data_IF_094096383873
#
_entry.id   IF_094096383873
#
_cell.length_a   1.000
_cell.length_b   1.000
_cell.length_c   1.000
_cell.angle_alpha   90.00
_cell.angle_beta   90.00
_cell.angle_gamma   90.00
#
_symmetry.space_group_name_H-M   'P 1'
#
loop_
_entity.id
_entity.type
_entity.pdbx_description
1 polymer ?
#
# COMPACT_ATOMS: atom_id res chain seq x y z
N UNK A 1 35.55 70.95 19.28
CA UNK A 1 36.31 72.07 18.05
C UNK A 1 36.71 71.41 16.76
N UNK A 2 36.12 71.97 16.09
CA UNK A 2 36.31 72.04 14.85
C UNK A 2 37.66 71.56 14.32
N UNK A 3 38.15 70.87 13.09
CA UNK A 3 39.19 71.19 12.40
C UNK A 3 40.25 69.99 11.74
N UNK A 4 40.26 69.13 10.38
CA UNK A 4 41.11 69.40 9.31
C UNK A 4 42.28 69.29 9.67
N UNK A 5 43.12 68.51 8.47
CA UNK A 5 42.86 68.55 7.29
C UNK A 5 44.29 67.63 6.98
N UNK A 6 43.69 67.12 5.54
CA UNK A 6 44.89 66.73 4.27
C UNK A 6 46.39 65.98 4.79
N UNK A 7 46.64 65.37 3.78
CA UNK A 7 46.67 64.51 2.58
C UNK A 7 47.95 63.47 1.89
N UNK A 8 47.79 62.82 0.84
CA UNK A 8 48.85 62.06 0.54
C UNK A 8 49.48 60.50 0.06
N UNK A 9 48.98 60.19 -0.77
CA UNK A 9 49.55 59.11 -1.81
C UNK A 9 49.72 57.64 -1.60
N UNK A 10 49.43 56.77 -1.85
CA UNK A 10 49.67 55.16 -3.22
C UNK A 10 50.80 54.58 -2.05
N UNK A 11 50.74 53.29 -2.18
CA UNK A 11 50.85 52.41 -3.06
C UNK A 11 51.04 50.83 -2.34
N UNK A 12 49.76 50.23 -3.31
CA UNK A 12 49.64 48.57 -3.44
C UNK A 12 49.81 47.25 -2.02
N UNK A 13 48.64 46.89 -1.97
CA UNK A 13 48.59 45.38 -1.58
C UNK A 13 48.42 44.76 0.03
N UNK A 14 48.10 43.90 0.00
CA UNK A 14 47.45 42.89 0.83
C UNK A 14 46.63 43.18 1.95
N UNK A 15 45.18 43.57 1.84
CA UNK A 15 43.88 43.58 3.15
C UNK A 15 43.46 42.21 3.15
N UNK A 16 44.23 41.48 4.18
CA UNK A 16 43.53 40.56 5.40
C UNK A 16 42.98 41.28 5.75
N UNK A 17 41.20 41.38 5.79
CA UNK A 17 40.37 41.13 6.30
C UNK A 17 39.48 40.02 6.66
N UNK A 18 39.71 40.04 8.17
CA UNK A 18 38.70 38.82 8.82
C UNK A 18 37.09 38.94 8.21
N UNK A 19 36.78 38.36 7.83
CA UNK A 19 35.28 38.49 7.30
C UNK A 19 34.73 37.03 9.30
N UNK A 20 33.55 37.79 9.73
CA UNK A 20 33.33 37.52 11.10
C UNK A 20 32.52 36.27 10.62
N UNK A 21 32.39 35.24 11.59
CA UNK A 21 31.65 33.89 11.29
C UNK A 21 30.37 33.95 11.42
N UNK A 22 30.39 33.75 10.26
CA UNK A 22 28.65 33.29 9.47
C UNK A 22 28.09 32.32 9.86
N UNK A 23 27.54 32.48 11.54
CA UNK A 23 26.60 31.49 11.63
C UNK A 23 25.17 31.39 10.89
N UNK A 24 25.63 30.73 10.11
CA UNK A 24 23.68 30.38 8.59
C UNK A 24 24.04 28.99 8.97
N UNK A 25 23.33 28.66 10.03
CA UNK A 25 22.05 27.58 9.91
C UNK A 25 20.85 28.00 8.52
N UNK A 26 21.78 27.20 7.47
CA UNK A 26 20.64 27.20 5.97
C UNK A 26 20.01 25.66 6.81
N UNK A 27 18.80 25.76 7.00
CA UNK A 27 17.99 25.10 7.46
C UNK A 27 17.63 24.44 5.63
N UNK A 28 18.54 23.57 5.12
CA UNK A 28 18.17 22.22 4.10
C UNK A 28 16.84 22.04 4.57
N UNK A 29 15.96 21.97 3.71
CA UNK A 29 14.44 21.87 3.71
C UNK A 29 14.69 20.55 3.61
N UNK A 30 14.70 19.58 5.07
CA UNK A 30 14.53 18.16 4.97
C UNK A 30 13.42 17.44 3.57
N UNK A 31 13.90 16.90 2.91
CA UNK A 31 13.46 16.06 1.61
C UNK A 31 12.25 15.09 2.80
N UNK A 32 10.89 14.78 2.40
CA UNK A 32 9.94 13.90 3.22
C UNK A 32 10.79 12.46 3.09
N UNK A 33 10.95 11.80 4.13
CA UNK A 33 11.69 10.71 4.61
C UNK A 33 13.00 11.10 5.34
N UNK A 34 14.02 12.05 4.80
CA UNK A 34 15.40 12.48 5.16
C UNK A 34 15.09 11.88 6.60
N UNK A 35 14.03 12.73 7.39
CA UNK A 35 14.33 12.68 8.91
C UNK A 35 13.55 11.12 9.44
N UNK A 36 12.71 10.33 8.50
CA UNK A 36 12.48 8.02 8.78
C UNK A 36 13.75 7.95 8.97
N UNK A 37 14.74 8.21 7.95
CA UNK A 37 15.72 6.94 7.38
C UNK A 37 17.33 7.80 7.87
N UNK A 38 17.24 9.01 8.31
CA UNK A 38 18.49 9.25 9.55
C UNK A 38 18.68 9.53 10.65
N UNK A 39 17.56 9.48 10.87
CA UNK A 39 17.55 9.10 12.54
C UNK A 39 16.88 7.80 12.83
N UNK A 40 16.31 7.13 12.34
CA UNK A 40 15.55 5.58 12.12
C UNK A 40 17.13 4.42 12.64
N UNK A 41 16.74 3.49 13.49
CA UNK A 41 17.70 2.70 13.57
C UNK A 41 18.02 1.44 12.56
N UNK A 42 17.27 2.33 11.53
CA UNK A 42 17.78 1.24 10.08
C UNK A 42 19.22 1.82 9.96
N UNK A 43 20.28 1.50 10.88
CA UNK A 43 21.36 0.86 10.49
C UNK A 43 21.07 -0.27 9.57
N UNK A 44 22.40 -0.75 8.13
CA UNK A 44 22.19 -1.60 7.83
C UNK A 44 22.30 -2.83 8.71
N UNK A 45 21.17 -3.62 9.27
CA UNK A 45 21.18 -4.19 10.64
C UNK A 45 22.39 -5.12 10.09
N UNK A 46 23.83 -4.61 11.12
CA UNK A 46 24.99 -5.79 10.40
C UNK A 46 24.63 -6.78 10.95
N UNK A 47 24.76 -7.78 10.03
CA UNK A 47 24.33 -9.05 10.11
C UNK A 47 23.14 -9.76 8.89
N UNK A 48 22.49 -9.20 7.91
CA UNK A 48 21.82 -9.37 7.20
C UNK A 48 22.61 -10.38 6.18
N UNK A 49 23.21 -11.28 6.64
CA UNK A 49 23.96 -12.65 5.60
C UNK A 49 22.93 -13.81 5.63
N UNK A 50 21.59 -13.03 5.48
CA UNK A 50 20.66 -14.06 5.03
C UNK A 50 19.99 -13.42 3.92
N UNK A 51 19.24 -14.45 2.92
CA UNK A 51 18.89 -13.84 1.82
C UNK A 51 17.24 -14.16 2.38
N UNK A 52 16.19 -13.14 2.54
CA UNK A 52 14.77 -13.25 2.22
C UNK A 52 14.60 -14.61 2.23
N UNK A 53 13.98 -15.62 3.35
CA UNK A 53 13.78 -16.72 3.46
C UNK A 53 12.70 -17.35 2.65
N UNK A 54 11.77 -16.41 1.82
CA UNK A 54 11.33 -16.22 0.38
C UNK A 54 11.37 -16.26 -0.70
N UNK A 55 11.10 -17.33 -1.49
CA UNK A 55 11.21 -17.18 -2.77
C UNK A 55 11.16 -15.65 -3.17
N UNK A 56 12.20 -15.23 -4.80
CA UNK A 56 11.53 -13.95 -5.22
C UNK A 56 10.20 -14.19 -6.36
N UNK A 57 9.80 -12.90 -5.90
CA UNK A 57 8.01 -12.65 -6.25
C UNK A 57 7.76 -11.45 -6.56
N UNK A 58 6.55 -11.75 -7.62
CA UNK A 58 6.09 -10.02 -7.60
C UNK A 58 5.03 -10.02 -7.53
N UNK A 59 4.29 -8.81 -7.33
CA UNK A 59 2.69 -8.51 -6.49
C UNK A 59 1.91 -9.51 -5.72
N UNK A 60 3.10 -9.42 -5.05
CA UNK A 60 2.93 -10.59 -3.41
C UNK A 60 1.95 -8.60 -2.77
N UNK A 61 1.49 -9.18 -1.32
CA UNK A 61 0.90 -8.00 -0.51
C UNK A 61 1.89 -8.21 0.77
N UNK A 62 2.47 -6.93 1.27
CA UNK A 62 3.08 -6.63 2.89
C UNK A 62 1.59 -5.86 3.84
N UNK A 63 1.67 -5.74 4.86
CA UNK A 63 0.81 -5.42 5.98
C UNK A 63 1.69 -5.11 7.06
N UNK A 64 1.32 -4.27 7.87
CA UNK A 64 1.75 -3.77 8.88
C UNK A 64 0.78 -3.44 10.42
N UNK A 65 0.80 -4.48 11.03
CA UNK A 65 -0.42 -4.14 12.69
C UNK A 65 0.93 -3.69 13.76
N UNK A 66 0.23 -2.47 14.11
CA UNK A 66 0.50 -1.67 15.00
C UNK A 66 1.09 -2.48 16.67
N UNK A 67 2.00 -2.34 17.29
CA UNK A 67 1.85 -2.57 19.01
C UNK A 67 0.49 -2.73 19.23
N UNK A 68 0.34 -3.67 19.66
CA UNK A 68 -0.71 -4.19 21.01
C UNK A 68 -0.60 -3.21 21.76
N UNK A 69 -1.68 -2.93 22.00
CA UNK A 69 -2.14 -1.47 22.72
C UNK A 69 -2.15 -1.94 24.39
N UNK A 70 -1.82 -3.58 24.54
CA UNK A 70 -1.51 -3.49 26.05
C UNK A 70 0.04 -3.28 25.87
N UNK A 71 0.78 -3.44 24.99
CA UNK A 71 2.12 -3.06 24.96
C UNK A 71 2.65 -1.91 23.76
N UNK A 72 2.55 -0.73 24.19
CA UNK A 72 2.56 0.18 23.17
C UNK A 72 4.35 0.48 22.95
N UNK A 73 5.13 0.01 23.28
CA UNK A 73 6.33 -0.29 22.75
C UNK A 73 6.99 -1.34 21.95
N UNK A 74 6.15 -2.62 21.71
CA UNK A 74 6.00 -3.62 21.21
C UNK A 74 6.40 -2.96 20.03
N UNK A 75 7.28 -3.74 19.08
CA UNK A 75 7.48 -3.34 17.35
C UNK A 75 6.04 -3.55 16.58
N UNK A 76 5.85 -3.09 15.67
CA UNK A 76 4.56 -3.59 14.79
C UNK A 76 4.64 -5.08 14.49
N UNK A 77 3.92 -6.16 14.22
CA UNK A 77 4.00 -7.04 13.86
C UNK A 77 3.96 -6.44 11.59
N UNK A 78 5.21 -7.38 11.36
CA UNK A 78 5.01 -7.30 9.95
C UNK A 78 4.64 -8.75 9.02
N UNK A 79 3.89 -8.30 8.32
CA UNK A 79 2.98 -9.30 7.02
C UNK A 79 3.56 -9.37 5.80
N UNK A 80 3.92 -10.41 5.15
CA UNK A 80 4.35 -10.67 3.76
C UNK A 80 3.78 -11.83 3.37
N UNK A 81 3.01 -11.84 2.29
CA UNK A 81 1.82 -13.02 1.41
C UNK A 81 2.18 -13.22 0.03
N UNK A 82 1.95 -13.92 -0.43
CA UNK A 82 0.80 -14.43 -1.83
C UNK A 82 2.56 -13.68 -2.60
N UNK A 83 1.52 -13.74 -4.03
CA UNK A 83 2.46 -12.98 -5.33
C UNK A 83 2.85 -14.31 -6.11
N UNK A 84 3.70 -13.98 -7.42
CA UNK A 84 4.05 -14.53 -8.56
C UNK A 84 5.78 -15.21 -8.58
N UNK A 85 5.94 -15.80 -8.03
CA UNK A 85 7.48 -16.78 -8.39
C UNK A 85 7.49 -17.56 -9.93
N UNK A 86 7.74 -16.89 -10.52
CA UNK A 86 8.07 -17.10 -12.61
C UNK A 86 6.36 -18.05 -12.53
N UNK A 87 6.05 -18.72 -13.01
CA UNK A 87 4.74 -19.64 -13.47
C UNK A 87 4.09 -19.97 -12.07
N UNK A 88 4.49 -20.18 -10.64
CA UNK A 88 3.94 -20.69 -9.64
C UNK A 88 3.14 -19.05 -8.68
N UNK A 89 2.22 -19.60 -8.36
CA UNK A 89 1.16 -18.47 -7.74
C UNK A 89 1.05 -18.65 -6.09
N UNK A 90 2.12 -18.02 -5.24
CA UNK A 90 1.86 -18.50 -3.89
C UNK A 90 0.45 -18.06 -3.22
N UNK A 91 0.18 -18.44 -1.74
CA UNK A 91 -1.02 -18.21 -0.97
C UNK A 91 -0.13 -18.38 0.47
N UNK A 92 1.98 -18.35 0.38
CA UNK A 92 2.09 -18.36 1.65
C UNK A 92 1.80 -17.26 2.70
N UNK A 93 2.22 -17.27 3.83
CA UNK A 93 2.35 -15.92 4.82
C UNK A 93 3.66 -15.95 5.56
N UNK A 94 4.45 -14.75 5.57
CA UNK A 94 5.17 -14.89 6.86
C UNK A 94 5.21 -13.65 7.12
N UNK A 95 5.70 -13.62 8.53
CA UNK A 95 5.61 -12.75 9.78
C UNK A 95 6.88 -12.43 10.07
N UNK A 96 7.37 -11.02 10.68
CA UNK A 96 8.05 -10.64 11.75
C UNK A 96 7.36 -9.97 13.04
N UNK A 97 8.04 -9.93 13.92
CA UNK A 97 7.93 -9.59 15.37
C UNK A 97 8.81 -8.84 15.92
N UNK A 98 9.92 -8.59 14.84
CA UNK A 98 11.32 -7.81 14.93
C UNK A 98 11.28 -6.81 13.70
N UNK A 99 10.37 -5.82 13.60
CA UNK A 99 10.93 -4.86 12.34
C UNK A 99 11.46 -5.51 11.26
N UNK A 100 11.27 -6.91 10.51
CA UNK A 100 11.68 -7.43 9.59
C UNK A 100 13.13 -8.09 9.78
N UNK A 101 13.65 -8.31 11.07
CA UNK A 101 15.20 -9.10 10.95
C UNK A 101 15.28 -10.36 11.03
N UNK A 102 13.88 -10.81 11.50
CA UNK A 102 13.54 -12.49 11.28
C UNK A 102 12.14 -12.56 10.69
N UNK A 103 12.28 -13.89 10.27
CA UNK A 103 10.52 -13.99 9.58
C UNK A 103 10.28 -15.80 9.71
N UNK A 104 9.09 -15.91 9.93
CA UNK A 104 8.76 -17.00 9.93
C UNK A 104 7.34 -17.24 9.20
N UNK A 105 7.37 -18.28 8.49
CA UNK A 105 6.28 -18.61 7.80
C UNK A 105 5.36 -19.33 8.99
N UNK A 106 4.34 -18.64 8.80
CA UNK A 106 3.54 -18.75 9.63
C UNK A 106 2.20 -19.71 8.76
N UNK A 107 1.98 -19.50 7.31
CA UNK A 107 1.17 -20.13 6.73
C UNK A 107 1.76 -20.92 5.65
N UNK A 108 1.95 -21.91 5.30
CA UNK A 108 2.70 -22.71 4.11
C UNK A 108 2.33 -23.09 3.10
N UNK A 109 2.31 -22.47 1.68
CA UNK A 109 1.92 -22.68 0.59
C UNK A 109 1.08 -23.90 0.72
N UNK A 110 -0.47 -23.85 -0.41
CA UNK A 110 -0.79 -24.69 -0.15
C UNK A 110 -2.29 -24.70 -1.52
N UNK A 111 -2.00 -25.44 -2.13
CA UNK A 111 -3.08 -26.11 -3.55
C UNK A 111 -4.41 -26.05 -3.19
N UNK A 112 -4.96 -25.92 -1.94
CA UNK A 112 -6.01 -26.85 -1.62
C UNK A 112 -6.04 -28.02 -1.83
N UNK A 113 -7.19 -29.15 -1.47
CA UNK A 113 -7.49 -30.39 -1.34
C UNK A 113 -8.94 -30.53 -2.50
N UNK A 114 -8.77 -31.59 -3.67
CA UNK A 114 -9.94 -32.27 -4.13
C UNK A 114 -10.62 -32.88 -3.58
N UNK A 115 -12.30 -32.28 -3.02
CA UNK A 115 -13.14 -32.99 -2.55
C UNK A 115 -13.63 -34.59 -3.99
N UNK A 116 -14.87 -34.57 -3.22
CA UNK A 116 -14.93 -36.18 -4.06
C UNK A 116 -15.67 -36.00 -5.38
N UNK A 117 -15.46 -35.03 -5.44
CA UNK A 117 -16.63 -34.03 -6.96
C UNK A 117 -15.47 -34.00 -7.41
N UNK A 118 -13.99 -33.93 -7.21
CA UNK A 118 -12.71 -33.29 -7.53
C UNK A 118 -13.19 -32.02 -7.83
N UNK A 119 -13.29 -30.79 -6.95
CA UNK A 119 -13.33 -29.74 -7.28
C UNK A 119 -12.31 -29.18 -5.51
N UNK A 120 -11.10 -28.15 -6.46
CA UNK A 120 -10.55 -27.98 -5.43
C UNK A 120 -10.83 -27.07 -3.74
N UNK A 121 -10.81 -27.63 -2.16
CA UNK A 121 -11.59 -26.66 -1.69
C UNK A 121 -10.19 -26.30 -0.78
N UNK A 122 -10.51 -25.03 -0.87
CA UNK A 122 -9.14 -24.62 -0.29
C UNK A 122 -9.58 -24.32 1.66
N UNK A 123 -8.41 -24.52 2.24
CA UNK A 123 -8.89 -24.23 3.80
C UNK A 123 -8.41 -22.53 4.15
N UNK A 124 -7.58 -21.89 2.99
CA UNK A 124 -7.58 -20.65 2.66
C UNK A 124 -7.40 -20.06 1.40
N UNK A 125 -7.39 -18.78 0.94
CA UNK A 125 -7.34 -17.87 -0.42
C UNK A 125 -5.99 -19.27 -1.27
N UNK A 126 -6.23 -18.96 -2.61
CA UNK A 126 -5.69 -19.60 -3.09
C UNK A 126 -4.72 -18.48 -3.81
N UNK A 127 -3.60 -19.32 -4.29
CA UNK A 127 -2.33 -18.53 -4.50
C UNK A 127 -2.25 -17.79 -6.15
N UNK A 128 -2.06 -16.34 -5.38
CA UNK A 128 -2.28 -15.33 -6.22
C UNK A 128 -1.15 -14.16 -6.43
N UNK A 129 -1.58 -12.96 -6.91
CA UNK A 129 -0.61 -11.28 -7.14
C UNK A 129 -1.90 -10.73 -7.46
N UNK A 130 -1.51 -9.48 -7.29
CA UNK A 130 -2.38 -8.47 -7.38
C UNK A 130 -2.97 -8.06 -6.89
N UNK A 131 -3.54 -9.07 -5.54
CA UNK A 131 -5.21 -8.93 -4.86
C UNK A 131 -5.02 -7.91 -4.04
N UNK A 132 -5.97 -7.54 -3.57
CA UNK A 132 -5.99 -6.63 -2.06
C UNK A 132 -5.78 -6.85 -1.09
N UNK A 133 -5.04 -6.37 -0.18
CA UNK A 133 -4.70 -6.71 1.22
C UNK A 133 -4.54 -5.64 2.33
N UNK A 134 -5.00 -5.33 3.29
CA UNK A 134 -5.68 -4.68 4.56
C UNK A 134 -5.51 -5.40 6.00
N UNK A 135 -5.50 -4.66 6.87
CA UNK A 135 -5.38 -5.27 8.04
C UNK A 135 -5.64 -4.13 8.99
N UNK A 136 -6.28 -4.60 10.19
CA UNK A 136 -7.32 -3.49 11.38
C UNK A 136 -6.85 -4.21 12.71
N UNK A 137 -7.14 -3.14 13.20
CA UNK A 137 -7.03 -3.89 14.64
C UNK A 137 -7.97 -3.14 15.80
N UNK A 138 -8.68 -4.16 16.76
CA UNK A 138 -9.69 -3.30 17.39
C UNK A 138 -9.04 -3.91 19.19
N UNK A 139 -9.00 -3.41 19.83
CA UNK A 139 -9.28 -3.47 22.02
C UNK A 139 -10.70 -3.57 22.42
N UNK A 140 -12.11 -3.61 21.46
CA UNK A 140 -13.13 -3.64 21.48
C UNK A 140 -13.50 -4.91 22.65
N UNK A 141 -13.50 -5.33 23.40
CA UNK A 141 -13.79 -6.79 24.18
C UNK A 141 -12.15 -7.85 24.78
N UNK A 142 -12.04 -7.32 25.90
CA UNK A 142 -11.12 -8.22 26.28
C UNK A 142 -9.71 -8.77 25.73
N UNK A 143 -9.05 -8.41 24.72
CA UNK A 143 -8.33 -8.49 24.13
C UNK A 143 -8.09 -7.88 23.00
N UNK A 144 -6.74 -8.14 22.51
CA UNK A 144 -7.03 -7.17 20.72
C UNK A 144 -7.48 -8.15 19.70
N UNK A 145 -8.22 -7.81 19.07
CA UNK A 145 -9.15 -8.76 17.54
C UNK A 145 -8.00 -7.80 16.60
N UNK A 146 -7.23 -8.47 15.86
CA UNK A 146 -6.39 -7.90 14.71
C UNK A 146 -6.81 -9.05 13.34
N UNK A 147 -7.31 -7.90 12.71
CA UNK A 147 -8.22 -8.81 10.89
C UNK A 147 -7.25 -8.64 10.09
N UNK A 148 -6.83 -9.36 9.30
CA UNK A 148 -5.92 -9.15 7.83
C UNK A 148 -6.80 -9.80 6.89
N UNK A 149 -7.13 -8.87 5.89
CA UNK A 149 -7.99 -8.87 4.96
C UNK A 149 -7.45 -9.44 3.79
N UNK A 150 -7.58 -10.76 2.75
CA UNK A 150 -7.22 -10.33 1.13
C UNK A 150 -8.46 -10.59 0.06
N UNK A 151 -8.36 -9.83 -0.45
CA UNK A 151 -9.34 -9.82 -1.49
C UNK A 151 -9.33 -9.64 -3.09
N UNK A 152 -9.70 -10.63 -4.28
CA UNK A 152 -9.37 -10.42 -5.27
C UNK A 152 -7.89 -10.72 -5.94
N UNK A 153 -7.33 -10.50 -6.68
CA UNK A 153 -6.07 -11.02 -7.46
C UNK A 153 -6.32 -11.53 -8.32
N UNK A 154 -4.81 -12.57 -8.98
CA UNK A 154 -5.13 -13.00 -10.31
C UNK A 154 -4.15 -14.40 -9.50
N UNK A 155 -4.77 -15.32 -10.10
CA UNK A 155 -3.98 -17.00 -9.91
C UNK A 155 -3.76 -17.40 -10.87
N UNK A 156 -2.90 -18.63 -11.27
CA UNK A 156 -3.06 -19.48 -12.53
C UNK A 156 -3.75 -19.25 -13.41
N UNK A 157 -5.00 -19.40 -12.96
CA UNK A 157 -6.17 -20.17 -13.34
C UNK A 157 -7.30 -19.04 -13.80
N UNK A 158 -7.38 -18.51 -12.47
CA UNK A 158 -8.38 -18.18 -12.07
C UNK A 158 -8.32 -16.48 -12.02
N UNK A 159 -8.96 -15.18 -12.15
CA UNK A 159 -9.24 -14.00 -11.38
C UNK A 159 -10.22 -13.89 -10.58
N UNK A 160 -10.06 -13.66 -9.03
CA UNK A 160 -10.71 -13.93 -7.83
C UNK A 160 -11.63 -12.59 -7.63
N UNK A 161 -12.89 -12.80 -7.01
CA UNK A 161 -13.80 -11.90 -6.45
C UNK A 161 -13.85 -12.10 -5.20
N UNK A 162 -13.06 -13.57 -4.56
CA UNK A 162 -13.39 -13.96 -3.21
C UNK A 162 -13.03 -12.48 -2.07
N UNK A 163 -13.32 -12.67 -0.61
CA UNK A 163 -12.69 -11.93 0.15
C UNK A 163 -12.86 -13.55 1.27
N UNK A 164 -11.60 -12.50 1.55
CA UNK A 164 -10.83 -14.00 3.01
C UNK A 164 -10.20 -12.69 4.20
N UNK A 165 -10.63 -13.36 5.54
CA UNK A 165 -10.25 -12.87 6.74
C UNK A 165 -9.19 -13.62 7.62
N UNK A 166 -8.46 -13.77 8.47
CA UNK A 166 -7.57 -14.48 9.46
C UNK A 166 -7.68 -13.44 10.68
N UNK A 167 -8.39 -13.83 11.81
CA UNK A 167 -8.32 -13.14 13.04
C UNK A 167 -6.77 -13.60 13.77
N UNK A 168 -6.01 -14.16 13.26
CA UNK A 168 -4.93 -14.75 13.55
C UNK A 168 -3.45 -14.82 13.57
N UNK A 169 -3.36 -13.57 12.50
CA UNK A 169 -2.32 -13.20 11.74
C UNK A 169 -1.46 -14.43 10.93
N UNK A 170 -2.54 -14.50 10.08
CA UNK A 170 -2.37 -14.90 8.63
C UNK A 170 -2.51 -16.58 8.94
N UNK A 171 -2.68 -17.28 10.35
CA UNK A 171 -2.33 -18.42 10.34
C UNK A 171 -3.60 -19.18 9.90
N UNK A 172 -4.72 -19.16 9.89
CA UNK A 172 -6.37 -19.41 9.59
C UNK A 172 -6.73 -18.36 9.06
N UNK A 173 -7.37 -19.03 7.96
CA UNK A 173 -8.40 -18.16 6.94
C UNK A 173 -10.20 -18.42 6.83
N UNK A 174 -10.98 -17.34 6.74
CA UNK A 174 -12.16 -17.62 6.90
C UNK A 174 -12.32 -17.22 5.40
N UNK A 175 -13.47 -17.39 4.47
CA UNK A 175 -13.76 -17.42 3.84
C UNK A 175 -15.13 -16.22 3.86
N UNK A 176 -14.83 -15.14 4.05
CA UNK A 176 -16.16 -14.04 3.95
C UNK A 176 -17.32 -13.89 3.26
N UNK A 177 -16.26 -14.20 2.13
CA UNK A 177 -17.68 -13.94 0.59
C UNK A 177 -16.84 -14.55 -0.41
N UNK A 178 -17.84 -15.77 -1.17
CA UNK A 178 -16.94 -16.48 -2.53
C UNK A 178 -16.89 -15.57 -3.64
N UNK A 179 -17.92 -14.70 -3.51
CA UNK A 179 -18.03 -14.27 -4.72
C UNK A 179 -18.61 -12.61 -4.50
N UNK A 180 -18.21 -11.78 -3.97
CA UNK A 180 -18.25 -10.01 -4.17
C UNK A 180 -18.99 -9.53 -5.42
N UNK A 181 -20.28 -8.58 -5.08
CA UNK A 181 -20.64 -8.16 -6.40
C UNK A 181 -19.74 -7.30 -7.18
N UNK A 182 -18.51 -6.73 -6.57
CA UNK A 182 -17.41 -6.06 -7.50
C UNK A 182 -17.02 -6.69 -8.33
N UNK A 183 -17.05 -8.41 -8.08
CA UNK A 183 -16.62 -8.80 -9.61
C UNK A 183 -15.23 -9.46 -9.57
N UNK A 184 -14.53 -9.87 -10.62
CA UNK A 184 -13.49 -10.32 -10.43
C UNK A 184 -12.24 -8.93 -10.78
N UNK A 185 -11.58 -9.38 -10.21
CA UNK A 185 -10.77 -7.89 -10.32
C UNK A 185 -8.94 -8.29 -9.74
N UNK A 186 -7.91 -7.51 -10.46
CA UNK A 186 -6.97 -7.14 -9.94
C UNK A 186 -6.11 -5.90 -9.49
N UNK A 187 -5.32 -5.86 -8.43
CA UNK A 187 -4.99 -4.38 -8.21
C UNK A 187 -5.68 -3.16 -8.19
N UNK A 188 -7.04 -4.11 -6.57
CA UNK A 188 -7.64 -3.19 -6.15
C UNK A 188 -7.26 -2.85 -5.11
N UNK A 189 -7.39 -1.42 -4.51
CA UNK A 189 -7.26 -0.68 -3.22
C UNK A 189 -8.25 -1.41 -2.09
N UNK A 190 -7.63 -1.53 -1.23
CA UNK A 190 -8.33 -1.84 0.09
C UNK A 190 -8.22 -0.57 1.19
N UNK A 191 -8.95 -0.60 2.15
CA UNK A 191 -8.74 0.06 3.39
C UNK A 191 -9.92 -0.46 4.35
N UNK A 192 -9.27 -0.62 5.75
CA UNK A 192 -10.01 -0.70 6.76
C UNK A 192 -10.37 0.13 7.69
N UNK A 193 -11.35 0.75 8.19
CA UNK A 193 -11.48 1.57 9.53
C UNK A 193 -11.14 1.66 10.87
N UNK A 194 -10.06 2.34 10.90
CA UNK A 194 -9.07 2.79 12.40
C UNK A 194 -10.11 1.92 13.37
N UNK A 195 -11.35 2.51 13.99
CA UNK A 195 -11.67 2.81 14.96
C UNK A 195 -13.16 1.24 14.69
N UNK A 196 -12.99 0.52 13.54
CA UNK A 196 -13.65 -0.55 13.82
C UNK A 196 -12.92 -1.32 12.16
N UNK A 197 -12.88 -2.52 12.71
CA UNK A 197 -11.82 -3.48 11.70
C UNK A 197 -12.89 -4.15 10.44
N UNK A 198 -14.10 -4.20 10.86
CA UNK A 198 -15.04 -4.83 10.45
C UNK A 198 -15.74 -3.84 9.34
N UNK A 199 -15.16 -2.75 9.13
CA UNK A 199 -15.36 -1.66 8.40
C UNK A 199 -14.57 -1.50 6.99
N UNK A 200 -15.03 -1.55 5.87
CA UNK A 200 -13.94 -1.64 4.64
C UNK A 200 -14.09 -0.86 3.51
N UNK A 201 -13.47 -0.53 2.83
CA UNK A 201 -13.56 0.01 1.73
C UNK A 201 -12.82 -0.14 0.50
N UNK A 202 -13.65 -1.04 -0.38
CA UNK A 202 -12.42 -1.39 -1.80
C UNK A 202 -12.51 -0.29 -2.48
N UNK A 203 -11.99 0.44 -3.65
CA UNK A 203 -11.67 0.88 -4.51
C UNK A 203 -10.57 0.49 -6.38
N UNK A 204 -11.87 0.22 -7.03
CA UNK A 204 -11.08 0.17 -8.30
C UNK A 204 -10.25 -0.92 -8.91
N UNK A 205 -9.18 -0.56 -9.43
CA UNK A 205 -8.73 -2.37 -9.97
C UNK A 205 -9.08 -2.73 -11.16
N UNK A 206 -8.11 -3.44 -12.26
CA UNK A 206 -8.92 -3.83 -13.30
C UNK A 206 -9.45 -5.16 -13.16
N UNK A 207 -10.65 -4.86 -13.76
CA UNK A 207 -11.80 -6.15 -13.87
C UNK A 207 -10.71 -7.23 -14.82
N UNK A 208 -11.38 -8.27 -14.70
CA UNK A 208 -11.26 -9.18 -15.55
C UNK A 208 -12.28 -9.95 -16.72
N UNK A 209 -12.36 -9.56 -18.03
CA UNK A 209 -13.33 -9.25 -19.41
C UNK A 209 -12.82 -10.83 -19.63
N UNK A 210 -13.27 -11.76 -19.72
CA UNK A 210 -13.51 -12.91 -19.99
C UNK A 210 -12.18 -14.05 -20.50
N UNK A 211 -12.23 -14.01 -21.84
CA UNK A 211 -10.87 -15.45 -22.35
C UNK A 211 -9.90 -14.49 -22.98
N UNK A 212 -9.84 -13.28 -23.03
CA UNK A 212 -8.78 -12.84 -23.79
C UNK A 212 -8.26 -11.66 -22.98
N UNK A 213 -7.18 -11.22 -22.94
CA UNK A 213 -6.25 -10.24 -22.14
C UNK A 213 -6.39 -9.08 -23.33
N UNK A 214 -7.48 -8.83 -24.06
CA UNK A 214 -7.40 -7.79 -25.25
C UNK A 214 -8.99 -6.85 -24.56
N UNK A 215 -8.91 -6.81 -23.54
CA UNK A 215 -9.50 -5.25 -23.03
C UNK A 215 -8.82 -4.64 -22.18
N UNK A 216 -6.95 -5.01 -22.05
CA UNK A 216 -6.02 -4.93 -21.80
C UNK A 216 -6.42 -3.05 -21.58
N UNK A 217 -7.11 -2.13 -20.49
CA UNK A 217 -6.94 -0.60 -20.35
C UNK A 217 -8.29 -0.52 -19.48
N UNK A 218 -9.40 -1.09 -19.16
CA UNK A 218 -10.24 -0.37 -18.56
C UNK A 218 -10.09 -0.19 -17.11
N UNK A 219 -9.52 0.35 -16.14
CA UNK A 219 -9.26 0.37 -14.73
C UNK A 219 -10.84 0.66 -14.55
N UNK A 220 -11.18 0.50 -13.28
CA UNK A 220 -12.54 0.64 -12.81
C UNK A 220 -12.66 2.28 -11.83
N UNK A 221 -13.40 2.93 -11.71
CA UNK A 221 -13.88 3.79 -11.14
C UNK A 221 -14.64 3.61 -10.22
N UNK A 222 -15.15 2.44 -9.46
CA UNK A 222 -16.17 2.01 -8.62
C UNK A 222 -15.45 2.07 -7.22
N UNK A 223 -16.30 2.25 -6.16
CA UNK A 223 -15.82 1.65 -4.68
C UNK A 223 -16.91 0.82 -3.96
N UNK A 224 -17.05 0.00 -3.08
CA UNK A 224 -17.26 -0.55 -2.74
C UNK A 224 -17.38 -0.75 -1.15
N UNK A 225 -18.30 -0.72 -0.53
CA UNK A 225 -18.23 -0.48 1.09
C UNK A 225 -18.72 -1.97 1.59
N UNK A 226 -18.29 -2.24 2.49
CA UNK A 226 -18.23 -3.62 3.47
C UNK A 226 -18.62 -3.13 5.14
N UNK A 227 -19.80 -3.42 5.57
CA UNK A 227 -19.72 -3.15 7.25
C UNK A 227 -19.61 -4.03 8.37
N UNK A 228 -19.51 -5.73 7.56
CA UNK A 228 -19.82 -6.91 8.33
C UNK A 228 -18.63 -7.49 8.07
N UNK A 229 -17.31 -6.95 8.11
CA UNK A 229 -15.90 -7.92 7.38
C UNK A 229 -15.86 -8.69 6.63
N UNK A 230 -16.56 -8.23 5.12
CA UNK A 230 -16.26 -8.47 3.60
C UNK A 230 -17.52 -9.25 3.31
N UNK A 231 -18.69 -9.54 4.22
CA UNK A 231 -19.32 -10.65 3.76
C UNK A 231 -20.12 -10.11 2.74
N UNK A 232 -20.88 -8.70 3.17
CA UNK A 232 -22.01 -7.62 2.28
C UNK A 232 -20.89 -6.93 1.60
N UNK A 233 -21.62 -5.98 0.24
CA UNK A 233 -20.94 -5.64 -0.45
C UNK A 233 -22.54 -4.39 -0.62
N UNK A 234 -21.81 -2.90 -0.58
CA UNK A 234 -22.73 -1.80 -1.09
C UNK A 234 -21.69 -0.69 -2.26
N UNK A 235 -22.24 -1.01 -3.27
CA UNK A 235 -21.32 -0.32 -3.96
C UNK A 235 -21.60 1.18 -3.33
N UNK A 236 -21.04 2.60 -3.48
CA UNK A 236 -21.03 3.72 -3.06
C UNK A 236 -20.91 4.33 -4.24
N UNK A 237 -21.93 6.02 -4.34
CA UNK A 237 -21.11 6.27 -5.40
C UNK A 237 -19.94 7.05 -5.63
N UNK A 238 -19.47 6.53 -6.45
CA UNK A 238 -18.55 7.08 -6.97
C UNK A 238 -18.68 8.56 -8.14
N UNK A 239 -17.57 9.62 -7.68
CA UNK A 239 -17.68 10.76 -8.56
C UNK A 239 -17.24 10.84 -10.49
N UNK A 240 -18.14 10.20 -11.66
CA UNK A 240 -17.84 10.31 -12.60
C UNK A 240 -16.02 11.31 -12.96
N UNK A 241 -15.90 12.44 -12.11
CA UNK A 241 -14.97 13.17 -11.80
C UNK A 241 -13.93 12.60 -11.46
N UNK A 242 -13.77 12.13 -10.64
CA UNK A 242 -12.62 10.85 -10.46
C UNK A 242 -11.95 9.90 -11.43
N UNK A 243 -10.35 9.92 -11.53
CA UNK A 243 -10.59 9.10 -13.15
C UNK A 243 -10.73 7.71 -12.20
N UNK A 244 -10.79 6.77 -13.03
CA UNK A 244 -10.67 5.49 -12.61
C UNK A 244 -8.84 4.75 -12.32
N UNK A 245 -9.01 4.33 -11.96
CA UNK A 245 -7.68 3.45 -11.25
C UNK A 245 -7.50 2.08 -11.02
N UNK A 246 -6.62 1.71 -11.04
CA UNK A 246 -5.41 0.62 -10.27
C UNK A 246 -4.62 0.42 -9.70
N UNK A 247 -4.52 -0.13 -8.70
CA UNK A 247 -3.19 -0.05 -7.56
C UNK A 247 -3.47 1.28 -6.91
N UNK A 248 -4.40 1.43 -5.97
CA UNK A 248 -4.70 3.12 -5.81
C UNK A 248 -4.33 3.28 -3.85
N UNK A 249 -3.35 3.75 -3.56
CA UNK A 249 -3.23 3.74 -2.41
C UNK A 249 -4.26 4.61 -1.51
N UNK A 250 -4.71 3.99 -0.31
CA UNK A 250 -6.20 4.16 -0.07
C UNK A 250 -5.63 3.76 2.25
N UNK A 251 -6.05 4.89 2.77
CA UNK A 251 -5.69 5.44 3.74
C UNK A 251 -7.16 5.58 4.41
N UNK A 252 -7.63 5.41 5.78
CA UNK A 252 -8.41 6.08 6.57
C UNK A 252 -7.71 7.19 7.37
N UNK A 253 -7.99 8.58 7.44
CA UNK A 253 -7.04 9.10 8.42
C UNK A 253 -8.48 9.44 9.98
N UNK A 254 -9.21 9.08 9.62
CA UNK A 254 -10.24 8.97 10.68
C UNK A 254 -11.27 7.79 10.51
N UNK A 255 -12.45 7.36 11.45
CA UNK A 255 -12.98 6.46 10.79
C UNK A 255 -14.05 6.64 9.70
N UNK A 256 -14.22 7.79 9.31
CA UNK A 256 -15.25 8.27 8.44
C UNK A 256 -14.56 9.46 6.90
N UNK A 257 -13.31 9.01 7.19
CA UNK A 257 -12.42 9.78 6.05
C UNK A 257 -11.60 9.09 5.66
N UNK A 258 -11.33 8.63 4.08
CA UNK A 258 -10.66 7.90 3.53
C UNK A 258 -9.69 8.85 2.48
N UNK A 259 -8.79 8.31 2.41
CA UNK A 259 -7.55 8.98 1.18
C UNK A 259 -7.30 7.82 0.32
N UNK A 260 -7.43 8.62 -0.63
CA UNK A 260 -7.19 7.72 -2.07
C UNK A 260 -6.14 8.67 -2.49
N UNK A 261 -5.10 7.74 -3.01
CA UNK A 261 -4.35 8.59 -3.60
C UNK A 261 -3.59 7.70 -5.10
N UNK A 262 -3.07 8.86 -5.92
CA UNK A 262 -2.50 7.70 -7.09
C UNK A 262 -2.87 6.57 -7.95
N UNK A 263 -2.35 5.52 -8.83
CA UNK A 263 -2.69 4.47 -9.10
C UNK A 263 -2.31 5.39 -10.29
N UNK A 264 -2.89 3.42 -11.28
CA UNK A 264 -2.76 3.80 -13.19
C UNK A 264 -3.96 4.26 -13.51
N UNK A 265 -4.64 5.23 -14.40
CA UNK A 265 -5.85 5.64 -15.08
C UNK A 265 -6.13 4.98 -16.68
N UNK A 266 -4.52 4.56 -17.05
CA UNK A 266 -4.87 3.13 -17.99
C UNK A 266 -3.66 2.77 -17.88
N UNK A 267 -3.99 0.93 -17.94
CA UNK A 267 -2.76 0.06 -17.55
C UNK A 267 -3.32 -0.84 -18.74
N UNK A 268 -3.08 -0.44 -20.16
CA UNK A 268 -2.37 -1.37 -21.44
C UNK A 268 -1.23 -2.44 -20.74
N UNK A 269 -1.47 -2.78 -19.86
CA UNK A 269 -0.46 -4.21 -19.43
C UNK A 269 -0.92 -5.18 -20.83
N UNK A 270 -0.23 -4.89 -21.70
CA UNK A 270 0.15 -6.39 -21.98
C UNK A 270 0.78 -7.24 -21.61
N UNK A 271 -0.16 -8.49 -21.48
CA UNK A 271 0.57 -9.63 -20.96
C UNK A 271 1.70 -10.21 -20.90
N UNK A 272 2.29 -10.49 -19.93
CA UNK A 272 3.70 -10.77 -19.31
C UNK A 272 4.19 -11.49 -20.70
N UNK A 273 4.07 -11.77 -21.62
CA UNK A 273 4.13 -12.35 -23.16
C UNK A 273 5.22 -11.00 -24.02
N UNK A 274 6.40 -11.01 -23.55
CA UNK A 274 7.42 -10.59 -24.66
C UNK A 274 6.95 -9.90 -25.85
N UNK A 275 7.20 -8.71 -25.56
CA UNK A 275 7.78 -7.60 -26.73
C UNK A 275 7.70 -6.33 -26.08
N UNK A 276 8.65 -5.35 -26.93
CA UNK A 276 9.03 -3.81 -26.21
C UNK A 276 7.74 -2.95 -26.91
N UNK A 277 6.50 -3.57 -26.23
CA UNK A 277 5.74 -2.79 -26.71
C UNK A 277 5.12 -1.10 -25.61
N UNK A 278 5.64 0.11 -26.00
CA UNK A 278 5.74 1.24 -25.21
C UNK A 278 4.33 1.09 -23.98
N UNK A 279 4.93 1.03 -23.29
CA UNK A 279 3.67 1.30 -21.96
C UNK A 279 3.46 2.47 -21.99
N UNK A 280 2.19 3.34 -22.22
CA UNK A 280 1.98 4.06 -22.25
C UNK A 280 0.75 4.68 -20.51
N UNK A 281 0.94 3.97 -19.88
CA UNK A 281 0.04 4.00 -18.49
C UNK A 281 0.75 5.52 -17.97
N UNK A 282 -0.80 5.87 -17.81
CA UNK A 282 -0.62 7.08 -17.22
C UNK A 282 -0.81 6.87 -15.76
N UNK A 283 0.37 7.30 -14.89
CA UNK A 283 0.45 7.47 -13.70
C UNK A 283 0.11 8.68 -13.06
N UNK A 284 -1.20 8.34 -11.74
CA UNK A 284 -1.95 9.17 -11.38
C UNK A 284 -1.17 10.02 -10.01
N UNK A 285 -1.07 11.49 -9.80
CA UNK A 285 -0.26 12.21 -8.99
C UNK A 285 -1.59 12.64 -8.02
N UNK A 286 -2.95 12.67 -8.04
CA UNK A 286 -4.39 12.62 -7.61
C UNK A 286 -4.33 12.45 -6.20
N UNK A 287 -4.96 13.21 -5.33
CA UNK A 287 -5.61 12.65 -3.73
C UNK A 287 -6.55 12.99 -4.17
N UNK A 288 -7.57 12.43 -3.45
CA UNK A 288 -9.24 12.25 -3.18
C UNK A 288 -9.20 12.58 -1.67
N UNK A 289 -10.08 12.64 -1.36
CA UNK A 289 -10.44 12.54 -0.10
C UNK A 289 -12.23 12.12 -0.06
N UNK A 290 -12.79 10.86 0.78
CA UNK A 290 -13.87 10.59 0.49
C UNK A 290 -14.59 11.13 2.44
N UNK A 291 -15.52 11.40 2.20
CA UNK A 291 -16.25 11.36 3.66
C UNK A 291 -17.27 10.33 3.54
N UNK A 292 -16.73 9.02 4.41
CA UNK A 292 -17.90 7.92 4.48
C UNK A 292 -18.61 7.99 5.40
N UNK A 293 -20.45 8.15 4.98
CA UNK A 293 -21.33 7.77 5.57
C UNK A 293 -21.77 6.22 5.67
N UNK A 294 -21.17 5.41 6.85
CA UNK A 294 -21.56 4.20 7.05
C UNK A 294 -23.06 3.76 7.04
N UNK A 295 -23.78 4.44 7.78
CA UNK A 295 -24.82 4.00 7.95
C UNK A 295 -26.32 4.37 6.35
N UNK A 296 -25.49 5.52 5.80
CA UNK A 296 -26.70 5.92 4.20
C UNK A 296 -25.51 4.84 3.25
N UNK A 297 -24.44 4.13 3.65
CA UNK A 297 -23.57 3.55 2.58
C UNK A 297 -23.52 4.73 1.17
N UNK A 298 -22.95 5.37 2.47
CA UNK A 298 -22.53 6.62 1.20
C UNK A 298 -21.11 7.33 0.94
N UNK A 299 -20.29 7.94 0.34
CA UNK A 299 -19.72 8.58 0.30
C UNK A 299 -19.22 10.37 -0.50
N UNK A 300 -19.19 11.16 0.45
CA UNK A 300 -18.68 12.05 -0.35
C UNK A 300 -17.13 12.49 -0.73
N UNK A 301 -16.94 12.65 -2.12
CA UNK A 301 -15.52 12.66 -2.68
C UNK A 301 -15.24 14.03 -3.36
N UNK A 302 -14.14 14.88 -2.46
CA UNK A 302 -13.60 16.04 -2.88
C UNK A 302 -12.62 15.86 -3.76
N UNK A 303 -11.55 16.24 -4.39
CA UNK A 303 -9.79 16.43 -4.56
C UNK A 303 -9.39 17.46 -4.05
N UNK A 304 -8.16 16.84 -3.29
CA UNK A 304 -7.36 17.83 -2.20
C UNK A 304 -6.39 18.21 -3.37
N UNK A 305 -6.52 19.46 -3.20
CA UNK A 305 -5.71 20.48 -4.01
C UNK A 305 -4.06 20.79 -3.49
N UNK A 306 -3.91 19.47 -3.17
CA UNK A 306 -1.99 19.30 -3.28
C UNK A 306 -1.32 18.67 -4.32
N UNK A 307 -0.60 19.05 -5.11
CA UNK A 307 0.63 19.04 -6.29
C UNK A 307 1.10 18.10 -5.63
N UNK A 308 1.17 16.57 -5.67
CA UNK A 308 2.64 16.21 -5.04
C UNK A 308 3.64 16.13 -6.58
N UNK A 309 4.85 16.70 -6.56
CA UNK A 309 5.42 16.32 -7.99
C UNK A 309 5.72 15.39 -8.49
N UNK A 310 5.25 14.06 -7.78
CA UNK A 310 5.32 12.85 -8.33
C UNK A 310 4.28 11.80 -8.48
N UNK A 311 4.33 11.10 -9.60
CA UNK A 311 2.87 10.09 -9.68
C UNK A 311 3.23 9.14 -8.72
N UNK A 312 2.35 8.08 -8.20
CA UNK A 312 2.69 7.27 -7.17
C UNK A 312 1.54 5.90 -7.77
N UNK A 313 2.59 4.74 -7.77
CA UNK A 313 1.92 3.40 -8.38
C UNK A 313 2.51 3.06 -7.24
N UNK A 314 1.21 2.14 -6.61
CA UNK A 314 1.97 1.05 -5.09
C UNK A 314 1.14 0.06 -5.89
N UNK A 315 2.04 -1.61 -5.99
CA UNK A 315 1.67 -2.78 -6.18
C UNK A 315 1.44 -3.41 -4.77
N UNK A 316 2.02 -2.40 -4.03
CA UNK A 316 2.07 -3.28 -2.40
C UNK A 316 2.50 -1.69 -1.73
N UNK A 317 1.46 -1.48 -0.35
CA UNK A 317 1.52 -0.60 0.07
C UNK A 317 1.55 -0.69 1.77
N UNK A 318 2.74 -0.74 2.19
CA UNK A 318 3.22 -0.10 3.55
C UNK A 318 2.19 0.72 4.13
N UNK A 319 1.48 0.60 4.58
CA UNK A 319 0.74 1.45 5.52
C UNK A 319 0.09 1.32 6.82
N UNK A 320 1.16 2.26 7.72
CA UNK A 320 0.84 2.58 9.33
C UNK A 320 -0.21 3.11 9.84
N UNK A 321 -1.80 2.57 10.34
CA UNK A 321 -2.14 2.78 10.91
C UNK A 321 -2.24 3.76 11.91
N UNK A 322 -0.88 3.48 12.56
CA UNK A 322 -0.52 4.41 13.91
C UNK A 322 -0.48 5.80 13.48
N UNK A 323 0.35 6.32 12.57
CA UNK A 323 0.90 7.50 12.01
C UNK A 323 0.24 8.27 10.83
N UNK A 324 -0.61 7.32 10.23
CA UNK A 324 -0.97 7.61 8.77
C UNK A 324 -0.03 7.90 8.10
N UNK A 325 1.20 7.07 7.98
CA UNK A 325 2.06 7.55 7.29
C UNK A 325 2.71 5.90 6.23
N UNK A 326 3.03 6.35 5.35
CA UNK A 326 3.14 5.21 4.09
C UNK A 326 4.67 4.47 4.78
N UNK A 327 4.81 3.36 4.88
CA UNK A 327 6.60 2.95 5.50
C UNK A 327 6.72 2.45 4.17
N UNK A 328 6.05 2.10 2.86
CA UNK A 328 6.86 1.93 1.60
C UNK A 328 6.07 2.21 0.85
N UNK A 329 6.47 2.55 -0.64
CA UNK A 329 6.20 3.03 -2.02
C UNK A 329 7.26 2.20 -2.95
N UNK A 330 6.24 1.52 -3.71
CA UNK A 330 7.24 1.34 -5.35
C UNK A 330 7.47 2.68 -6.07
N UNK A 331 8.33 3.34 -6.96
CA UNK A 331 8.47 3.92 -7.85
C UNK A 331 8.47 3.34 -9.10
N UNK A 332 7.54 3.88 -10.34
CA UNK A 332 7.58 3.71 -11.67
C UNK A 332 9.27 3.60 -11.88
N UNK A 333 10.30 2.20 -12.05
CA UNK A 333 11.44 2.70 -12.68
C UNK A 333 11.62 3.00 -13.84
N UNK A 334 12.44 4.00 -14.09
CA UNK A 334 12.86 3.97 -15.71
C UNK A 334 13.60 2.99 -15.58
N UNK A 335 12.81 2.58 -16.83
CA UNK A 335 13.30 1.15 -17.30
C UNK A 335 14.81 1.58 -17.92
N UNK A 336 15.78 1.67 -18.16
CA UNK A 336 16.86 1.69 -19.01
C UNK A 336 17.53 0.48 -19.98
#
# INVERSE_FOLDING_TARGET
GVGTREAGRTASSSSSSAQPPMGGSTSRGLRFGEGIWHDSPVAPVGGIGGSAPWANRLGFQATSLGPVASAPRSPPVLLLMGGRDGPLYRNDVWRSDDEGCRWQQVSPHEEGQRDESGMVVTKKWAGREGFACASGWSSAKGGLQSVVYVACGVGARFTFADVWASEDLGRTWDRRCASAPFGRRRNPGLAVCPDSPLKLVLCGGMPWMGDSLTAAGVVTADCWLSDDAGESWTRLNFPSAVPPRAGPMMAFTTATTLLIMGGLADSKYASYDFLPAKVTSEALSDIYVASVDWAARHALWAPLTVRTPIGFTSYSTVFDQRCGEFLAYSRPHEIF
#
